data_IF_277260128620
#
_entry.id   IF_277260128620
#
_cell.length_a   1.000
_cell.length_b   1.000
_cell.length_c   1.000
_cell.angle_alpha   90.00
_cell.angle_beta   90.00
_cell.angle_gamma   90.00
#
_symmetry.space_group_name_H-M   'P 1'
#
loop_
_entity.id
_entity.type
_entity.pdbx_description
1 polymer ?
#
# COMPACT_ATOMS: atom_id res chain seq x y z
N UNK A 1 -2.68 -36.26 8.37
CA UNK A 1 -1.82 -36.19 9.49
C UNK A 1 -0.86 -34.61 8.73
N UNK A 2 -0.63 -33.73 9.00
CA UNK A 2 0.19 -32.48 8.57
C UNK A 2 1.43 -32.17 8.57
N UNK A 3 2.36 -32.38 7.62
CA UNK A 3 3.54 -31.45 7.64
C UNK A 3 3.57 -30.28 7.80
N UNK A 4 4.60 -30.02 8.34
CA UNK A 4 4.91 -28.32 8.53
C UNK A 4 5.94 -28.07 7.42
N UNK A 5 5.07 -27.33 6.09
CA UNK A 5 5.80 -26.49 4.95
C UNK A 5 7.12 -25.46 5.46
N UNK A 6 8.12 -25.35 5.13
CA UNK A 6 8.81 -24.51 5.58
C UNK A 6 9.32 -24.05 4.33
N UNK A 7 9.09 -22.15 4.14
CA UNK A 7 9.43 -22.13 2.85
C UNK A 7 10.88 -21.33 2.87
N UNK A 8 11.54 -20.94 1.54
CA UNK A 8 12.87 -20.44 1.77
C UNK A 8 12.83 -18.72 2.88
N UNK A 9 11.79 -18.50 2.80
CA UNK A 9 11.54 -16.89 3.56
C UNK A 9 11.59 -17.57 5.34
N UNK A 10 11.00 -18.81 5.48
CA UNK A 10 11.23 -19.10 6.73
C UNK A 10 9.92 -19.30 7.43
N UNK A 11 8.94 -18.90 6.62
CA UNK A 11 7.40 -19.14 6.77
C UNK A 11 6.81 -20.52 6.51
N UNK A 12 6.42 -20.83 7.69
CA UNK A 12 5.78 -22.55 7.75
C UNK A 12 4.62 -22.38 7.57
N UNK A 13 3.94 -23.48 6.50
CA UNK A 13 2.67 -23.60 5.98
C UNK A 13 2.24 -24.77 6.68
N UNK A 14 0.84 -25.34 6.54
CA UNK A 14 0.37 -26.68 6.26
C UNK A 14 0.31 -27.21 5.19
N UNK A 15 0.91 -28.03 5.06
CA UNK A 15 1.13 -28.87 3.79
C UNK A 15 -0.49 -29.59 3.17
N UNK A 16 -1.25 -29.33 3.77
CA UNK A 16 -2.51 -30.53 3.38
C UNK A 16 -3.47 -28.99 3.47
N UNK A 17 -3.43 -27.74 4.25
CA UNK A 17 -4.59 -26.93 3.55
C UNK A 17 -3.99 -25.61 3.39
N UNK A 18 -2.60 -25.46 3.22
CA UNK A 18 -1.92 -24.49 3.08
C UNK A 18 -2.16 -22.89 4.39
N UNK A 19 -2.69 -23.14 5.01
CA UNK A 19 -2.89 -22.64 6.10
C UNK A 19 -1.50 -21.93 7.08
N UNK A 20 -1.04 -21.03 7.62
CA UNK A 20 -0.14 -20.48 8.23
C UNK A 20 -0.35 -20.76 9.30
N UNK A 21 1.13 -21.94 9.85
CA UNK A 21 1.94 -22.88 10.55
C UNK A 21 2.75 -22.31 11.88
N UNK A 22 2.24 -21.70 12.43
CA UNK A 22 3.45 -20.79 13.71
C UNK A 22 4.46 -22.03 14.06
N UNK A 23 5.63 -21.77 14.38
CA UNK A 23 6.03 -22.90 14.79
C UNK A 23 6.12 -23.54 16.46
N UNK A 24 5.29 -22.90 17.06
CA UNK A 24 4.83 -23.45 18.36
C UNK A 24 3.21 -23.83 18.32
N UNK A 25 2.91 -23.94 17.39
CA UNK A 25 1.19 -24.59 17.35
C UNK A 25 1.82 -26.18 16.81
N UNK A 26 0.61 -26.99 17.70
CA UNK A 26 1.21 -28.39 17.64
C UNK A 26 -0.08 -28.89 16.77
N UNK A 27 -1.05 -28.20 16.50
CA UNK A 27 -2.33 -28.70 15.46
C UNK A 27 -2.50 -27.25 14.77
N UNK A 28 -2.95 -27.75 13.60
CA UNK A 28 -2.96 -26.80 12.06
C UNK A 28 -4.11 -25.81 12.64
N UNK A 29 -4.69 -24.67 12.64
CA UNK A 29 -5.58 -23.82 12.99
C UNK A 29 -6.67 -23.84 11.94
N UNK A 30 -6.42 -24.72 10.77
CA UNK A 30 -7.57 -24.50 9.82
C UNK A 30 -8.11 -26.18 9.44
N UNK A 31 -7.27 -27.27 9.85
CA UNK A 31 -7.48 -28.55 9.46
C UNK A 31 -7.45 -29.50 10.61
N UNK A 32 -6.83 -28.56 11.45
CA UNK A 32 -7.00 -29.22 12.94
C UNK A 32 -6.24 -30.58 12.96
N UNK A 33 -5.10 -31.09 11.98
CA UNK A 33 -4.33 -32.29 12.04
C UNK A 33 -3.08 -31.64 12.98
N UNK A 34 -2.78 -32.79 13.50
CA UNK A 34 -1.61 -32.73 14.39
C UNK A 34 -0.57 -32.32 12.98
N UNK A 35 0.92 -31.38 13.35
CA UNK A 35 2.03 -31.23 13.01
C UNK A 35 3.13 -32.52 13.22
N UNK A 36 3.44 -33.24 12.38
CA UNK A 36 4.26 -34.33 12.97
C UNK A 36 5.53 -33.96 11.88
N UNK A 37 6.40 -32.99 11.76
CA UNK A 37 7.72 -33.01 11.37
C UNK A 37 7.66 -31.58 10.50
N UNK A 38 8.83 -31.16 9.38
CA UNK A 38 8.69 -30.61 8.20
C UNK A 38 9.13 -31.13 7.10
N UNK A 39 8.78 -30.08 5.90
CA UNK A 39 9.07 -30.44 5.20
C UNK A 39 9.69 -29.37 3.89
N UNK A 40 10.77 -28.75 2.89
CA UNK A 40 10.81 -27.96 2.32
C UNK A 40 10.05 -27.81 1.15
N UNK A 41 9.56 -26.51 0.66
CA UNK A 41 7.83 -26.33 0.07
C UNK A 41 8.61 -25.08 -0.34
N UNK A 42 7.76 -24.66 -1.61
CA UNK A 42 7.88 -23.71 -2.51
C UNK A 42 6.39 -22.90 -2.16
N UNK A 43 6.04 -21.94 -2.37
CA UNK A 43 4.66 -21.73 -2.62
C UNK A 43 4.59 -21.28 -3.93
N UNK A 44 3.45 -21.66 -4.64
CA UNK A 44 3.24 -21.38 -6.34
C UNK A 44 2.48 -19.80 -6.65
N UNK A 45 3.44 -18.87 -7.13
CA UNK A 45 3.52 -17.34 -7.29
C UNK A 45 2.11 -17.10 -8.27
N UNK A 46 1.57 -18.04 -8.54
CA UNK A 46 0.05 -17.71 -8.97
C UNK A 46 -1.22 -18.33 -8.41
N UNK A 47 -1.21 -19.32 -7.37
CA UNK A 47 -1.98 -19.74 -6.24
C UNK A 47 -2.15 -19.80 -5.36
N UNK A 48 -0.88 -19.24 -4.85
CA UNK A 48 -0.04 -19.36 -3.68
C UNK A 48 -0.18 -20.80 -2.73
N UNK A 49 -0.49 -21.92 -3.84
CA UNK A 49 -0.31 -23.40 -3.53
C UNK A 49 0.93 -23.98 -2.76
N UNK A 50 1.13 -24.40 -1.69
CA UNK A 50 2.20 -24.69 -1.28
C UNK A 50 2.48 -26.54 -2.07
N UNK A 51 3.86 -26.18 -2.60
CA UNK A 51 4.44 -27.35 -2.87
C UNK A 51 5.84 -27.69 -2.42
N UNK A 52 6.09 -28.99 -3.06
CA UNK A 52 7.18 -29.33 -2.53
C UNK A 52 8.39 -28.75 -3.30
N UNK A 53 9.53 -28.74 -2.31
CA UNK A 53 11.00 -27.90 -2.62
C UNK A 53 11.25 -28.80 -4.18
N UNK A 54 10.69 -29.75 -4.52
CA UNK A 54 11.71 -30.70 -5.74
C UNK A 54 10.35 -30.98 -6.53
N UNK A 55 9.73 -29.70 -6.33
CA UNK A 55 8.01 -30.50 -7.71
C UNK A 55 8.44 -29.18 -8.90
N UNK A 56 8.37 -30.31 -10.04
CA UNK A 56 8.63 -29.81 -11.17
C UNK A 56 7.27 -28.90 -12.04
N UNK A 57 5.96 -28.86 -11.29
CA UNK A 57 5.13 -28.45 -11.44
C UNK A 57 4.02 -28.07 -10.06
N UNK A 58 3.18 -27.18 -10.31
CA UNK A 58 1.99 -26.81 -8.84
C UNK A 58 1.07 -27.89 -8.82
N UNK A 59 0.89 -28.84 -7.93
CA UNK A 59 -0.23 -29.18 -7.81
C UNK A 59 -1.63 -28.72 -8.10
N UNK A 60 -1.62 -27.21 -7.82
CA UNK A 60 -2.88 -27.20 -7.65
C UNK A 60 -3.39 -26.15 -9.30
N UNK A 61 -2.30 -25.32 -9.79
CA UNK A 61 -2.41 -24.87 -11.43
C UNK A 61 -1.85 -25.29 -12.47
N UNK A 62 -0.53 -26.55 -12.59
CA UNK A 62 0.06 -27.09 -13.08
C UNK A 62 0.92 -26.13 -13.62
N UNK A 63 1.53 -24.99 -13.41
CA UNK A 63 2.70 -24.16 -13.56
C UNK A 63 3.69 -24.82 -13.08
N UNK A 64 4.90 -24.81 -14.26
CA UNK A 64 5.77 -25.18 -14.36
C UNK A 64 7.10 -24.25 -13.40
N UNK A 65 7.44 -25.14 -12.43
CA UNK A 65 8.68 -24.39 -11.77
C UNK A 65 9.91 -24.53 -12.33
N UNK A 66 10.63 -23.77 -12.48
CA UNK A 66 11.96 -24.10 -13.20
C UNK A 66 12.97 -25.21 -12.37
N UNK A 67 12.94 -25.80 -12.99
CA UNK A 67 14.05 -27.32 -12.44
C UNK A 67 15.22 -26.56 -12.06
N UNK A 68 15.82 -27.00 -10.55
CA UNK A 68 16.71 -26.54 -10.41
C UNK A 68 18.25 -27.40 -11.05
N UNK A 69 18.30 -26.75 -11.91
CA UNK A 69 19.77 -27.31 -12.64
C UNK A 69 20.77 -26.97 -11.45
N UNK A 70 21.65 -28.17 -11.14
CA UNK A 70 22.23 -28.55 -10.17
C UNK A 70 23.61 -27.52 -9.86
N UNK A 71 23.17 -26.65 -8.82
CA UNK A 71 24.64 -25.49 -8.65
C UNK A 71 24.67 -26.02 -7.48
N UNK A 72 26.46 -26.58 -8.43
CA UNK A 72 26.91 -27.03 -7.30
C UNK A 72 27.26 -26.60 -6.12
N UNK A 73 27.84 -27.70 -4.87
CA UNK A 73 28.02 -26.65 -3.65
C UNK A 73 29.50 -26.48 -4.21
N UNK A 74 29.32 -25.22 -3.81
CA UNK A 74 30.38 -24.53 -4.14
C UNK A 74 30.28 -22.85 -3.78
N UNK A 75 31.08 -22.35 -3.23
CA UNK A 75 31.20 -20.84 -2.46
C UNK A 75 30.89 -19.78 -2.60
N UNK A 76 31.28 -19.06 -1.68
CA UNK A 76 30.61 -17.36 -1.75
C UNK A 76 28.99 -17.21 -1.51
N UNK A 77 28.58 -16.25 -0.23
CA UNK A 77 27.72 -15.74 -0.45
C UNK A 77 27.14 -14.77 -1.45
N UNK A 78 26.48 -14.41 -2.43
CA UNK A 78 25.74 -13.53 -2.83
C UNK A 78 24.60 -12.90 -2.45
N UNK A 79 24.60 -11.55 -2.20
CA UNK A 79 23.27 -11.14 -1.77
C UNK A 79 21.83 -11.44 -2.09
N UNK A 80 21.19 -12.31 -1.58
CA UNK A 80 20.10 -13.21 -1.36
C UNK A 80 19.09 -12.20 -2.27
N UNK A 81 18.87 -11.18 -1.90
CA UNK A 81 17.85 -10.42 -2.12
C UNK A 81 17.62 -9.91 -3.65
N UNK A 82 19.12 -9.71 -4.26
CA UNK A 82 19.47 -9.16 -5.55
C UNK A 82 18.78 -10.86 -6.99
N UNK A 83 19.48 -12.05 -6.27
CA UNK A 83 19.41 -13.07 -7.10
C UNK A 83 17.96 -13.44 -7.14
N UNK A 84 17.39 -13.22 -6.14
CA UNK A 84 15.56 -13.62 -5.92
C UNK A 84 14.94 -12.58 -6.91
N UNK A 85 15.22 -11.34 -6.74
CA UNK A 85 14.71 -10.31 -7.17
C UNK A 85 14.68 -10.51 -8.81
N UNK A 86 15.97 -10.79 -9.11
CA UNK A 86 16.08 -11.41 -10.71
C UNK A 86 15.90 -12.16 -11.16
N UNK A 87 15.57 -13.45 -10.62
CA UNK A 87 14.51 -14.69 -10.65
C UNK A 87 13.39 -14.35 -10.77
N UNK A 88 12.75 -13.69 -9.86
CA UNK A 88 11.03 -12.95 -9.80
C UNK A 88 10.85 -12.07 -10.99
N UNK A 89 11.78 -11.33 -11.57
CA UNK A 89 11.90 -10.79 -12.61
C UNK A 89 11.26 -11.39 -13.77
N UNK A 90 12.63 -12.28 -14.14
CA UNK A 90 12.53 -13.51 -15.02
C UNK A 90 11.46 -14.09 -15.23
N UNK A 91 10.62 -14.47 -14.31
CA UNK A 91 9.74 -15.64 -14.19
C UNK A 91 8.13 -14.77 -14.83
N UNK A 92 8.33 -13.40 -14.18
CA UNK A 92 7.20 -12.53 -14.56
C UNK A 92 7.68 -11.73 -15.73
N UNK A 93 8.58 -11.63 -16.61
CA UNK A 93 8.93 -11.64 -17.94
C UNK A 93 8.69 -12.88 -18.87
N UNK A 94 8.59 -14.08 -18.56
CA UNK A 94 8.27 -15.37 -19.42
C UNK A 94 6.58 -15.84 -18.94
N UNK A 95 6.31 -14.99 -18.08
CA UNK A 95 4.78 -15.17 -17.70
C UNK A 95 3.86 -14.36 -18.89
N UNK A 96 4.51 -12.86 -19.00
CA UNK A 96 4.17 -11.48 -20.18
C UNK A 96 4.09 -12.33 -21.30
N UNK A 97 5.71 -13.20 -21.71
CA UNK A 97 5.63 -13.56 -23.22
C UNK A 97 5.22 -14.33 -23.77
N UNK A 98 4.78 -15.27 -22.53
CA UNK A 98 3.45 -16.32 -22.79
C UNK A 98 1.97 -15.82 -23.10
N UNK A 99 1.58 -14.86 -22.01
CA UNK A 99 0.24 -13.81 -22.45
C UNK A 99 0.20 -13.39 -23.75
N UNK A 100 1.24 -12.97 -24.38
CA UNK A 100 1.44 -11.89 -25.65
C UNK A 100 1.29 -12.98 -26.64
N UNK A 101 1.93 -14.37 -26.41
CA UNK A 101 2.14 -15.42 -27.63
C UNK A 101 0.77 -15.78 -27.87
N UNK A 102 0.12 -16.05 -26.71
CA UNK A 102 -1.55 -16.25 -26.76
C UNK A 102 -2.22 -15.42 -27.37
N UNK A 103 -2.18 -13.93 -27.07
CA UNK A 103 -2.88 -12.83 -28.06
C UNK A 103 -2.60 -12.80 -29.09
N UNK A 104 -1.49 -13.46 -30.08
CA UNK A 104 -0.88 -13.28 -31.32
C UNK A 104 -0.81 -14.06 -32.28
N UNK A 105 -1.73 -15.19 -32.45
CA UNK A 105 -1.68 -16.21 -32.78
C UNK A 105 -3.13 -16.59 -33.38
N UNK A 106 -3.47 -16.30 -34.89
CA UNK A 106 -4.55 -16.78 -35.59
C UNK A 106 -5.11 -18.17 -35.57
N UNK A 107 -6.69 -18.54 -34.83
CA UNK A 107 -7.15 -19.78 -35.14
C UNK A 107 -6.72 -20.60 -35.52
N UNK A 108 -5.82 -22.14 -35.07
CA UNK A 108 -5.66 -22.92 -35.77
C UNK A 108 -5.69 -24.55 -34.38
N UNK A 109 -6.60 -25.56 -34.62
CA UNK A 109 -6.45 -27.15 -33.88
C UNK A 109 -6.49 -26.81 -32.60
N UNK A 110 -7.86 -27.27 -32.28
CA UNK A 110 -8.38 -27.96 -31.09
C UNK A 110 -7.01 -29.06 -30.75
N UNK A 111 -6.86 -28.67 -29.15
CA UNK A 111 -6.67 -30.43 -28.65
C UNK A 111 -7.75 -29.76 -27.07
N UNK A 112 -8.19 -30.83 -27.24
CA UNK A 112 -9.49 -30.35 -26.07
C UNK A 112 -8.87 -29.69 -24.16
N UNK A 113 -9.81 -28.68 -24.34
CA UNK A 113 -10.19 -28.11 -22.56
C UNK A 113 -10.99 -28.75 -22.06
N UNK A 114 -11.05 -29.30 -21.04
CA UNK A 114 -12.57 -29.44 -20.35
C UNK A 114 -13.01 -28.51 -20.11
N UNK A 115 -14.20 -28.43 -20.47
CA UNK A 115 -15.44 -27.30 -20.85
C UNK A 115 -15.51 -26.42 -19.20
N UNK A 116 -15.55 -25.06 -19.46
CA UNK A 116 -15.64 -24.21 -18.30
C UNK A 116 -16.64 -24.60 -17.57
N UNK A 117 -16.67 -25.01 -16.54
CA UNK A 117 -17.97 -25.36 -15.58
C UNK A 117 -18.72 -24.34 -15.93
N UNK A 118 -20.42 -24.13 -16.02
CA UNK A 118 -20.68 -22.80 -16.41
C UNK A 118 -20.42 -22.04 -14.75
N UNK A 119 -20.16 -20.81 -14.85
CA UNK A 119 -20.59 -19.59 -14.09
C UNK A 119 -21.15 -19.62 -13.25
N UNK A 120 -21.34 -19.96 -12.31
CA UNK A 120 -22.28 -19.87 -11.22
C UNK A 120 -22.95 -18.24 -11.46
N UNK A 121 -24.63 -18.65 -12.12
CA UNK A 121 -25.39 -18.02 -12.58
C UNK A 121 -25.42 -17.47 -10.64
N UNK A 122 -26.22 -16.22 -10.55
CA UNK A 122 -26.37 -15.59 -9.40
C UNK A 122 -27.69 -16.48 -9.01
N UNK A 123 -27.63 -17.24 -8.04
CA UNK A 123 -28.99 -18.49 -7.50
C UNK A 123 -29.89 -16.68 -7.17
N UNK A 124 -30.67 -16.53 -7.97
CA UNK A 124 -31.51 -15.96 -7.45
C UNK A 124 -31.85 -16.32 -5.76
N UNK A 125 -32.45 -15.27 -4.88
CA UNK A 125 -33.01 -15.50 -3.93
C UNK A 125 -34.16 -16.57 -3.57
N UNK A 126 -34.62 -16.73 -4.55
CA UNK A 126 -35.70 -17.80 -4.92
C UNK A 126 -35.05 -19.35 -5.04
N UNK A 127 -34.20 -19.48 -5.41
CA UNK A 127 -32.92 -20.77 -5.65
C UNK A 127 -32.93 -21.85 -5.00
N UNK A 128 -32.40 -21.02 -3.76
CA UNK A 128 -32.58 -21.82 -2.27
C UNK A 128 -33.87 -22.77 -1.75
N UNK A 129 -34.63 -21.59 -1.38
CA UNK A 129 -36.02 -21.68 -1.18
C UNK A 129 -36.58 -23.13 -2.12
N UNK A 130 -36.23 -22.81 -3.59
CA UNK A 130 -36.67 -23.88 -4.55
C UNK A 130 -36.28 -25.03 -4.20
N UNK A 131 -34.56 -25.24 -3.63
CA UNK A 131 -33.63 -26.33 -3.31
C UNK A 131 -34.44 -26.74 -1.64
N UNK A 132 -35.05 -25.99 -1.03
CA UNK A 132 -35.78 -26.27 0.86
C UNK A 132 -36.95 -27.36 -0.30
N UNK A 133 -37.60 -26.56 -1.18
CA UNK A 133 -38.94 -27.40 -1.39
C UNK A 133 -38.88 -28.68 -2.22
N UNK A 134 -37.61 -28.88 -3.13
CA UNK A 134 -37.32 -29.75 -3.56
C UNK A 134 -36.65 -31.04 -2.70
N UNK A 135 -35.66 -30.38 -1.31
CA UNK A 135 -35.07 -31.70 -0.34
C UNK A 135 -36.19 -31.80 0.65
N UNK A 136 -37.39 -31.34 1.04
CA UNK A 136 -38.48 -31.84 1.79
C UNK A 136 -39.69 -32.60 1.03
N UNK A 137 -39.22 -32.91 -0.43
CA UNK A 137 -40.29 -33.54 -1.67
C UNK A 137 -40.19 -34.85 -0.62
N UNK A 138 -39.07 -35.70 -0.88
CA UNK A 138 -38.80 -37.24 -0.20
C UNK A 138 -39.45 -37.10 0.98
N UNK A 139 -39.46 -36.29 2.23
CA UNK A 139 -39.92 -36.34 3.53
C UNK A 139 -41.67 -36.37 3.00
N UNK A 140 -42.07 -35.20 2.53
CA UNK A 140 -43.19 -35.60 1.90
C UNK A 140 -43.69 -36.98 1.44
N UNK A 141 -43.63 -37.31 0.56
CA UNK A 141 -43.61 -38.50 -0.02
C UNK A 141 -43.66 -39.37 0.79
N UNK A 142 -42.41 -40.10 1.72
CA UNK A 142 -42.34 -40.94 2.63
C UNK A 142 -43.29 -40.72 3.94
N UNK A 143 -43.83 -39.47 4.52
CA UNK A 143 -45.15 -39.14 5.49
C UNK A 143 -46.34 -39.67 4.83
N UNK A 144 -46.50 -39.47 3.00
CA UNK A 144 -47.62 -39.87 2.51
C UNK A 144 -47.73 -41.24 2.65
N UNK A 145 -46.94 -42.05 2.40
CA UNK A 145 -46.62 -43.57 1.77
C UNK A 145 -46.89 -43.97 3.39
N UNK A 146 -46.50 -43.44 4.50
CA UNK A 146 -46.97 -44.28 5.74
C UNK A 146 -48.29 -43.63 6.36
N UNK A 147 -48.87 -42.44 6.07
CA UNK A 147 -50.03 -42.14 6.28
C UNK A 147 -50.92 -43.59 5.21
N UNK A 148 -50.58 -43.59 3.97
CA UNK A 148 -51.07 -44.92 3.63
C UNK A 148 -51.45 -45.85 4.13
N UNK A 149 -50.72 -46.73 4.68
CA UNK A 149 -49.89 -47.53 5.22
C UNK A 149 -50.60 -47.86 6.88
N UNK A 150 -50.54 -46.58 7.20
CA UNK A 150 -52.16 -46.70 8.48
C UNK A 150 -53.15 -46.34 8.18
N UNK A 151 -53.79 -46.19 7.30
CA UNK A 151 -55.04 -46.02 6.38
C UNK A 151 -55.48 -47.58 6.09
N UNK A 152 -54.05 -48.17 5.92
CA UNK A 152 -54.16 -49.88 5.07
C UNK A 152 -54.37 -50.55 6.52
N UNK A 153 -53.65 -50.30 7.45
CA UNK A 153 -53.74 -50.96 8.82
C UNK A 153 -55.00 -51.31 9.47
N UNK A 154 -55.97 -49.98 9.39
CA UNK A 154 -56.67 -49.47 9.96
C UNK A 154 -57.95 -50.41 9.26
N UNK A 155 -58.22 -50.63 8.37
CA UNK A 155 -58.66 -51.25 7.48
C UNK A 155 -58.86 -52.92 7.53
N UNK A 156 -57.32 -53.34 7.94
CA UNK A 156 -57.03 -54.41 7.92
C UNK A 156 -57.67 -54.95 9.88
N UNK A 157 -57.53 -53.64 10.64
CA UNK A 157 -57.89 -54.07 11.98
C UNK A 157 -59.47 -54.10 11.70
N UNK A 158 -60.03 -53.09 11.37
CA UNK A 158 -61.55 -53.13 11.53
C UNK A 158 -62.17 -54.65 10.91
N UNK A 159 -61.58 -55.14 9.27
CA UNK A 159 -61.76 -56.25 8.93
C UNK A 159 -61.60 -57.51 9.70
N UNK A 160 -60.38 -57.17 10.97
CA UNK A 160 -60.39 -58.59 11.53
C UNK A 160 -61.26 -58.23 12.83
N UNK A 161 -61.65 -57.52 13.29
CA UNK A 161 -62.53 -56.83 14.13
C UNK A 161 -63.72 -57.69 13.94
N UNK A 162 -64.37 -57.47 12.46
CA UNK A 162 -65.70 -57.72 12.13
C UNK A 162 -65.93 -59.36 11.86
N UNK A 163 -64.82 -59.84 11.68
CA UNK A 163 -64.55 -61.49 11.73
C UNK A 163 -64.18 -62.35 13.16
N UNK A 164 -64.19 -61.63 14.40
CA UNK A 164 -63.58 -62.04 15.68
C UNK A 164 -65.27 -61.50 15.94
N UNK A 165 -66.27 -60.55 15.90
CA UNK A 165 -67.45 -60.00 16.53
C UNK A 165 -68.56 -61.40 15.66
N UNK A 166 -67.96 -62.14 14.62
CA UNK A 166 -68.99 -62.85 14.03
C UNK A 166 -69.11 -64.44 14.40
N UNK A 167 -67.61 -64.51 15.23
CA UNK A 167 -67.27 -65.59 15.84
C UNK A 167 -67.43 -65.61 17.23
N UNK A 168 -68.07 -64.77 17.76
CA UNK A 168 -68.36 -64.48 19.38
C UNK A 168 -68.94 -65.47 19.81
N UNK A 169 -69.82 -66.34 19.38
CA UNK A 169 -70.60 -66.91 19.88
C UNK A 169 -71.01 -68.23 19.67
N UNK A 170 -69.77 -68.93 18.92
CA UNK A 170 -69.81 -70.19 18.39
C UNK A 170 -68.48 -71.13 19.75
N UNK A 171 -69.04 -71.82 19.92
CA UNK A 171 -68.65 -72.60 20.92
C UNK A 171 -67.26 -73.57 20.37
N UNK A 172 -67.29 -73.85 18.53
CA UNK A 172 -66.33 -74.94 18.45
C UNK A 172 -65.32 -74.21 18.22
N UNK A 173 -64.16 -75.71 18.80
CA UNK A 173 -62.60 -75.35 19.14
C UNK A 173 -62.03 -75.00 18.03
N UNK A 174 -62.44 -75.08 16.83
CA UNK A 174 -62.23 -74.82 15.65
C UNK A 174 -61.82 -73.21 15.52
N UNK A 175 -63.10 -72.54 15.97
CA UNK A 175 -63.53 -71.30 15.69
C UNK A 175 -62.87 -70.69 16.55
N UNK A 176 -62.75 -71.13 17.54
CA UNK A 176 -62.03 -70.46 19.27
C UNK A 176 -60.42 -70.09 18.53
N UNK A 177 -60.00 -71.25 18.35
CA UNK A 177 -58.81 -71.00 17.85
C UNK A 177 -58.30 -70.15 16.41
N UNK A 178 -58.96 -69.68 15.54
CA UNK A 178 -59.10 -69.01 14.28
C UNK A 178 -59.61 -67.37 15.04
N UNK A 179 -60.69 -67.48 16.22
CA UNK A 179 -60.52 -66.37 17.23
C UNK A 179 -59.26 -66.11 17.43
N UNK A 180 -58.80 -66.69 18.20
CA UNK A 180 -57.06 -66.20 19.17
C UNK A 180 -56.71 -65.96 17.76
N UNK A 181 -56.13 -66.30 17.03
CA UNK A 181 -55.23 -66.06 16.20
C UNK A 181 -55.70 -64.69 15.27
N UNK A 182 -56.81 -64.51 14.88
CA UNK A 182 -57.02 -62.54 14.53
C UNK A 182 -56.75 -62.38 15.38
N UNK A 183 -56.79 -62.64 16.92
CA UNK A 183 -56.62 -61.78 18.16
C UNK A 183 -54.77 -61.53 18.02
N UNK A 184 -54.10 -62.11 17.61
CA UNK A 184 -52.65 -62.16 17.65
C UNK A 184 -52.30 -61.06 16.33
N UNK A 185 -52.72 -61.69 15.29
CA UNK A 185 -53.02 -60.58 14.34
C UNK A 185 -53.29 -59.20 14.44
N UNK A 186 -54.30 -58.84 15.07
CA UNK A 186 -54.65 -57.01 15.55
C UNK A 186 -53.32 -56.76 16.28
N UNK A 187 -52.67 -57.47 17.56
CA UNK A 187 -51.96 -57.21 18.33
C UNK A 187 -50.68 -56.92 17.66
N UNK A 188 -50.09 -57.63 16.36
CA UNK A 188 -49.06 -57.53 16.04
C UNK A 188 -49.18 -56.07 14.95
N UNK A 189 -50.34 -56.05 14.35
CA UNK A 189 -50.64 -54.77 13.39
C UNK A 189 -50.86 -53.36 14.36
N UNK A 190 -51.47 -53.60 15.91
CA UNK A 190 -51.40 -52.83 16.39
C UNK A 190 -49.56 -51.51 16.81
N UNK A 191 -48.85 -52.92 16.82
CA UNK A 191 -47.34 -52.73 17.21
C UNK A 191 -46.77 -52.07 15.99
N UNK A 192 -46.97 -52.71 14.85
CA UNK A 192 -46.57 -52.30 13.80
C UNK A 192 -47.48 -50.62 13.24
N UNK A 193 -48.41 -50.11 13.73
CA UNK A 193 -49.22 -48.76 13.56
C UNK A 193 -48.07 -47.96 14.38
N UNK A 194 -48.16 -48.26 16.05
CA UNK A 194 -47.47 -48.00 16.81
C UNK A 194 -45.96 -47.05 16.08
N UNK A 195 -45.07 -48.45 15.49
CA UNK A 195 -43.98 -48.34 15.69
C UNK A 195 -43.54 -47.59 14.06
N UNK A 196 -45.09 -47.09 12.80
CA UNK A 196 -44.64 -46.24 12.09
C UNK A 196 -45.10 -44.36 12.56
N UNK A 197 -45.99 -44.52 13.65
CA UNK A 197 -46.57 -42.62 14.07
C UNK A 197 -44.50 -42.55 14.74
N UNK A 198 -43.91 -43.54 15.33
CA UNK A 198 -42.75 -43.02 16.20
C UNK A 198 -42.04 -42.60 14.82
N UNK A 199 -41.64 -43.27 13.71
CA UNK A 199 -41.14 -43.35 12.70
C UNK A 199 -41.80 -41.85 12.19
N UNK A 200 -42.91 -41.03 11.68
CA UNK A 200 -43.75 -40.42 11.48
C UNK A 200 -42.59 -38.84 12.21
N UNK A 201 -42.86 -39.68 13.63
CA UNK A 201 -42.75 -38.31 14.74
C UNK A 201 -41.34 -38.12 14.37
N UNK A 202 -40.44 -38.63 14.29
CA UNK A 202 -39.20 -38.78 13.89
C UNK A 202 -38.71 -37.99 12.49
N UNK A 203 -39.35 -38.30 11.70
CA UNK A 203 -38.63 -37.60 10.15
C UNK A 203 -39.68 -36.13 10.76
N UNK A 204 -40.89 -35.55 11.05
CA UNK A 204 -41.03 -34.18 11.32
C UNK A 204 -39.55 -33.95 12.18
N UNK A 205 -39.40 -34.28 12.83
CA UNK A 205 -38.07 -33.93 14.04
C UNK A 205 -36.93 -33.83 13.01
N UNK A 206 -36.82 -34.52 12.17
CA UNK A 206 -35.68 -34.11 10.87
C UNK A 206 -35.81 -33.13 10.25
N UNK A 207 -37.12 -33.29 9.37
CA UNK A 207 -37.50 -31.89 8.31
C UNK A 207 -37.48 -30.85 9.06
N UNK A 208 -37.25 -30.42 10.59
CA UNK A 208 -37.39 -28.96 11.20
C UNK A 208 -36.21 -28.99 11.32
N UNK A 209 -35.43 -29.95 11.84
CA UNK A 209 -33.55 -29.52 12.44
C UNK A 209 -32.92 -29.46 10.64
N UNK A 210 -32.95 -30.16 9.35
CA UNK A 210 -32.79 -29.48 8.72
C UNK A 210 -33.56 -28.32 8.16
N UNK A 211 -34.48 -27.97 8.30
CA UNK A 211 -35.01 -26.59 7.99
C UNK A 211 -34.07 -25.21 8.36
N UNK A 212 -34.07 -25.61 9.64
CA UNK A 212 -33.41 -24.39 10.58
C UNK A 212 -31.60 -24.69 10.88
N UNK A 213 -31.13 -25.85 10.02
CA UNK A 213 -29.99 -25.84 9.76
C UNK A 213 -29.66 -25.61 8.49
N UNK A 214 -30.35 -24.63 7.55
CA UNK A 214 -30.18 -24.34 5.93
C UNK A 214 -30.59 -23.35 6.25
N UNK A 215 -31.32 -22.54 7.13
CA UNK A 215 -31.62 -21.09 7.48
C UNK A 215 -30.72 -20.94 7.93
N UNK A 216 -29.72 -21.12 9.25
CA UNK A 216 -28.84 -20.28 9.58
C UNK A 216 -27.47 -20.53 8.72
N UNK A 217 -27.48 -21.51 7.26
CA UNK A 217 -26.21 -21.51 6.81
C UNK A 217 -26.48 -20.30 6.01
N UNK A 218 -27.82 -19.75 5.99
CA UNK A 218 -28.25 -18.84 4.68
C UNK A 218 -28.06 -17.49 5.07
N UNK A 219 -28.51 -17.85 6.88
CA UNK A 219 -28.14 -16.73 7.42
C UNK A 219 -26.71 -15.77 8.12
N UNK A 220 -25.53 -17.29 7.82
CA UNK A 220 -24.46 -16.86 7.87
C UNK A 220 -23.81 -16.66 6.68
N UNK A 221 -24.20 -17.46 5.09
CA UNK A 221 -23.59 -16.52 4.13
C UNK A 221 -24.01 -15.48 3.62
N UNK A 222 -25.54 -14.97 4.01
CA UNK A 222 -25.82 -13.07 3.81
C UNK A 222 -25.22 -12.20 4.70
N UNK A 223 -24.59 -12.42 6.06
CA UNK A 223 -24.00 -11.81 7.22
C UNK A 223 -22.12 -11.98 6.41
N UNK A 224 -21.69 -12.56 5.49
CA UNK A 224 -20.27 -12.38 5.42
C UNK A 224 -20.64 -12.39 3.60
N UNK A 225 -21.80 -12.32 2.96
CA UNK A 225 -21.87 -11.27 2.20
C UNK A 225 -21.94 -9.48 2.44
N UNK A 226 -22.61 -9.22 3.26
CA UNK A 226 -23.28 -7.75 4.25
C UNK A 226 -21.36 -7.80 4.14
N UNK A 227 -20.46 -8.23 5.30
CA UNK A 227 -19.46 -7.94 5.58
C UNK A 227 -18.20 -7.81 4.28
N UNK A 228 -18.08 -8.65 3.37
CA UNK A 228 -17.26 -8.54 2.07
C UNK A 228 -17.88 -7.27 1.13
N UNK A 229 -19.30 -7.18 1.19
CA UNK A 229 -19.55 -5.68 0.58
C UNK A 229 -19.22 -4.70 1.16
N UNK A 230 -19.14 -4.47 2.88
CA UNK A 230 -18.75 -3.26 3.34
C UNK A 230 -17.40 -3.14 3.51
N UNK A 231 -16.76 -4.34 2.89
CA UNK A 231 -15.27 -3.38 2.88
C UNK A 231 -14.91 -3.42 1.84
N UNK A 232 -15.48 -3.80 0.94
CA UNK A 232 -15.63 -3.51 -0.55
C UNK A 232 -15.85 -1.88 -0.55
N UNK A 233 -17.04 -1.67 -0.34
CA UNK A 233 -17.49 -0.01 -0.05
C UNK A 233 -16.30 0.82 0.50
N UNK A 234 -15.31 0.47 1.77
CA UNK A 234 -14.36 0.86 2.51
C UNK A 234 -13.48 1.16 1.44
N UNK A 235 -12.63 0.25 0.92
CA UNK A 235 -11.80 0.06 -0.53
C UNK A 235 -12.22 1.14 -1.37
N UNK A 236 -13.24 0.98 -1.58
CA UNK A 236 -13.62 2.62 -3.01
C UNK A 236 -13.55 3.34 -2.22
N UNK A 237 -13.95 4.02 -0.66
CA UNK A 237 -14.10 4.92 -0.44
C UNK A 237 -12.39 5.21 -0.23
N UNK A 238 -11.82 4.44 0.14
CA UNK A 238 -9.89 4.96 0.26
C UNK A 238 -9.56 4.75 -0.94
N UNK A 239 -9.63 4.11 -2.23
CA UNK A 239 -9.75 4.72 -3.67
C UNK A 239 -9.95 5.88 -4.12
N UNK A 240 -10.84 6.24 -3.44
CA UNK A 240 -11.77 7.83 -4.21
C UNK A 240 -10.73 9.07 -3.27
N UNK A 241 -10.61 8.30 -2.27
CA UNK A 241 -9.78 9.31 -1.28
C UNK A 241 -8.28 9.62 -1.79
N UNK A 242 -7.94 8.50 -1.71
CA UNK A 242 -5.92 8.78 -2.57
C UNK A 242 -6.18 9.26 -3.96
N UNK A 243 -7.04 9.12 -4.96
CA UNK A 243 -7.67 9.86 -5.83
C UNK A 243 -7.65 11.21 -5.98
N UNK A 244 -8.27 12.04 -4.28
CA UNK A 244 -8.41 13.06 -4.39
C UNK A 244 -7.07 13.77 -4.00
N UNK A 245 -6.25 13.03 -2.96
CA UNK A 245 -5.44 13.72 -2.33
C UNK A 245 -4.09 13.54 -3.42
N UNK A 246 -4.48 13.04 -4.57
CA UNK A 246 -3.05 12.77 -5.56
C UNK A 246 -3.42 13.65 -7.00
N UNK A 247 -4.85 14.25 -6.58
CA UNK A 247 -5.36 15.54 -7.74
C UNK A 247 -4.79 16.96 -6.91
N UNK A 248 -4.97 16.81 -5.62
CA UNK A 248 -4.43 17.72 -4.77
C UNK A 248 -2.67 18.20 -4.81
N UNK A 249 -2.02 16.55 -4.50
CA UNK A 249 -0.31 16.56 -4.42
C UNK A 249 -0.36 17.10 -6.04
N UNK A 250 -0.74 16.88 -7.02
CA UNK A 250 -1.19 17.18 -8.34
C UNK A 250 -0.62 18.91 -8.80
N UNK A 251 -2.00 19.27 -8.54
CA UNK A 251 -1.92 20.90 -8.25
C UNK A 251 -0.81 21.76 -7.52
N UNK A 252 -0.50 21.04 -6.58
CA UNK A 252 0.59 21.90 -6.02
C UNK A 252 2.03 21.42 -6.56
N UNK A 253 2.10 20.28 -7.28
CA UNK A 253 3.18 20.08 -8.04
C UNK A 253 3.25 21.19 -9.25
N UNK A 254 2.44 21.75 -9.92
CA UNK A 254 1.91 22.57 -10.98
C UNK A 254 2.28 23.89 -10.46
N UNK A 255 1.47 24.19 -9.07
CA UNK A 255 2.01 25.28 -8.91
C UNK A 255 3.40 25.61 -8.57
N UNK A 256 4.28 24.57 -8.16
CA UNK A 256 5.83 24.66 -7.59
C UNK A 256 6.40 24.98 -8.85
N UNK A 257 5.59 24.56 -10.14
CA UNK A 257 6.26 24.43 -11.24
C UNK A 257 6.65 25.64 -12.08
N UNK A 258 5.16 26.45 -11.98
CA UNK A 258 4.96 27.43 -12.33
C UNK A 258 5.68 28.79 -11.54
N UNK A 259 5.73 28.86 -9.86
CA UNK A 259 7.06 29.82 -9.17
C UNK A 259 8.20 28.97 -9.56
N UNK A 260 8.88 27.86 -9.76
CA UNK A 260 10.58 28.15 -10.31
C UNK A 260 10.32 27.95 -11.17
N UNK A 261 10.03 28.18 -12.49
CA UNK A 261 9.88 28.80 -13.72
C UNK A 261 9.79 30.73 -13.67
N UNK A 262 9.08 31.34 -12.61
CA UNK A 262 9.24 32.57 -12.70
C UNK A 262 10.42 33.09 -11.72
N UNK A 263 11.21 31.90 -10.77
CA UNK A 263 12.45 32.19 -10.39
C UNK A 263 13.75 31.99 -11.27
N UNK A 264 13.51 30.50 -11.79
CA UNK A 264 14.77 31.09 -13.21
C UNK A 264 14.67 32.22 -14.22
N UNK A 265 13.32 32.87 -14.29
CA UNK A 265 12.98 34.03 -15.34
C UNK A 265 13.57 35.38 -14.60
N UNK A 266 13.65 35.38 -13.35
CA UNK A 266 13.69 36.57 -12.38
C UNK A 266 15.63 36.11 -12.38
N UNK A 267 16.12 34.79 -11.71
CA UNK A 267 17.20 34.46 -11.62
C UNK A 267 18.01 35.05 -13.23
N UNK A 268 17.57 34.47 -14.68
CA UNK A 268 17.79 35.30 -15.92
C UNK A 268 18.21 36.90 -15.93
N UNK A 269 17.10 37.42 -15.67
CA UNK A 269 16.85 39.23 -15.19
C UNK A 269 18.22 39.64 -14.49
N UNK A 270 18.07 38.98 -13.03
CA UNK A 270 19.24 38.99 -12.55
C UNK A 270 20.80 39.10 -13.30
N UNK A 271 21.09 38.07 -13.91
CA UNK A 271 22.22 37.82 -14.65
C UNK A 271 22.27 38.73 -15.72
N UNK A 272 21.74 38.70 -16.18
CA UNK A 272 21.63 39.80 -17.33
C UNK A 272 21.94 41.46 -16.74
N UNK A 273 21.52 41.92 -15.74
CA UNK A 273 21.65 42.71 -14.56
C UNK A 273 23.30 43.52 -14.79
N UNK A 274 23.98 42.10 -13.81
CA UNK A 274 24.93 41.87 -13.09
C UNK A 274 26.05 42.37 -14.04
N UNK A 275 25.87 41.20 -15.81
CA UNK A 275 26.64 41.24 -17.13
C UNK A 275 26.72 43.14 -17.19
N UNK A 276 25.52 43.98 -17.21
CA UNK A 276 25.31 45.47 -17.28
C UNK A 276 26.17 46.14 -16.68
N UNK A 277 26.05 45.68 -15.12
CA UNK A 277 26.78 46.68 -14.25
C UNK A 277 28.67 46.00 -14.61
N UNK A 278 28.62 44.86 -14.55
CA UNK A 278 30.43 44.18 -15.08
C UNK A 278 31.35 45.39 -15.96
N UNK A 279 30.15 45.47 -17.34
CA UNK A 279 30.70 46.42 -18.64
C UNK A 279 30.71 47.72 -18.20
N UNK A 280 29.46 48.49 -17.08
CA UNK A 280 30.07 50.02 -16.58
C UNK A 280 31.16 50.12 -15.43
N UNK A 281 31.44 49.16 -14.85
CA UNK A 281 32.61 49.20 -14.17
C UNK A 281 33.73 49.11 -14.32
N UNK A 282 34.05 48.01 -15.77
CA UNK A 282 35.29 48.41 -16.75
C UNK A 282 35.00 49.37 -17.41
N UNK A 283 34.25 50.04 -18.00
CA UNK A 283 34.38 51.60 -18.33
C UNK A 283 34.44 52.44 -17.50
N UNK A 284 34.38 52.42 -16.30
CA UNK A 284 34.49 53.27 -15.74
C UNK A 284 36.37 53.13 -14.75
N UNK A 285 36.33 52.07 -14.53
CA UNK A 285 38.27 51.56 -14.62
C UNK A 285 38.78 52.07 -15.19
N UNK A 286 38.39 52.14 -16.81
CA UNK A 286 39.17 52.34 -17.87
C UNK A 286 39.24 54.40 -18.11
N UNK A 287 38.29 55.15 -17.76
CA UNK A 287 37.49 56.15 -17.69
C UNK A 287 38.60 56.82 -16.27
N UNK A 288 39.14 55.81 -15.37
CA UNK A 288 40.07 56.15 -14.08
C UNK A 288 41.03 56.11 -14.51
N UNK A 289 42.01 55.02 -15.21
CA UNK A 289 43.32 54.73 -15.65
C UNK A 289 43.73 56.34 -16.92
N UNK A 290 42.39 56.57 -17.70
CA UNK A 290 42.72 57.73 -18.58
C UNK A 290 42.81 59.04 -17.58
N UNK A 291 42.05 59.28 -16.53
CA UNK A 291 41.90 60.51 -15.89
C UNK A 291 43.21 60.46 -15.15
N UNK A 292 43.92 59.19 -14.57
CA UNK A 292 45.39 59.17 -14.29
C UNK A 292 46.29 59.41 -14.39
N UNK A 293 45.94 58.93 -15.96
CA UNK A 293 47.30 59.20 -16.82
C UNK A 293 47.58 60.27 -17.52
N UNK A 294 46.58 60.94 -17.68
CA UNK A 294 46.39 63.08 -17.32
C UNK A 294 47.07 63.78 -16.42
N UNK A 295 46.65 63.05 -15.09
CA UNK A 295 47.57 63.58 -14.12
C UNK A 295 48.65 63.41 -14.38
N UNK A 296 48.84 62.36 -14.57
CA UNK A 296 50.51 62.41 -14.52
C UNK A 296 51.36 63.00 -15.43
N UNK A 297 50.72 63.13 -16.62
CA UNK A 297 51.34 64.29 -17.61
C UNK A 297 51.08 65.37 -17.77
N UNK A 298 50.12 65.99 -16.45
CA UNK A 298 49.97 67.21 -16.00
C UNK A 298 50.76 67.40 -14.89
N UNK A 299 50.92 66.69 -14.21
CA UNK A 299 52.07 66.74 -13.32
C UNK A 299 53.48 67.01 -13.85
N UNK A 300 53.83 66.17 -14.81
CA UNK A 300 54.81 66.21 -15.97
C UNK A 300 55.04 68.05 -15.85
N UNK A 301 54.56 68.21 -16.78
CA UNK A 301 53.88 69.18 -17.46
C UNK A 301 53.92 70.29 -16.29
N UNK A 302 53.87 70.15 -14.98
CA UNK A 302 53.97 71.64 -14.03
C UNK A 302 54.73 70.96 -13.55
N UNK A 303 55.92 70.70 -13.42
CA UNK A 303 57.46 69.90 -12.92
C UNK A 303 58.44 70.84 -13.87
N UNK A 304 58.07 70.60 -15.31
CA UNK A 304 58.48 71.23 -16.50
C UNK A 304 58.03 72.58 -16.52
N UNK A 305 56.97 73.42 -16.14
CA UNK A 305 56.64 74.69 -15.91
C UNK A 305 57.31 75.53 -14.30
N UNK A 306 57.76 75.05 -13.79
CA UNK A 306 58.11 75.30 -12.37
C UNK A 306 59.56 75.18 -12.56
N UNK A 307 60.23 74.19 -13.33
CA UNK A 307 61.78 74.26 -13.95
C UNK A 307 61.63 75.37 -14.77
N UNK A 308 60.83 75.81 -15.86
CA UNK A 308 61.12 77.38 -16.83
C UNK A 308 60.84 78.26 -15.90
N UNK A 309 60.02 78.04 -14.71
CA UNK A 309 59.99 79.19 -13.92
C UNK A 309 60.76 79.57 -12.92
N UNK A 310 61.57 78.69 -12.50
CA UNK A 310 62.69 78.52 -11.55
C UNK A 310 64.17 79.09 -12.59
N UNK A 311 64.18 79.24 -14.13
CA UNK A 311 64.84 79.73 -14.76
C UNK A 311 64.62 80.91 -15.02
N UNK A 312 63.00 81.17 -15.41
CA UNK A 312 63.09 82.73 -15.71
C UNK A 312 63.27 83.24 -13.77
N UNK A 313 62.78 83.16 -13.10
CA UNK A 313 63.18 83.63 -11.64
C UNK A 313 64.76 84.32 -11.38
N UNK A 314 65.88 82.64 -11.72
CA UNK A 314 67.04 83.11 -11.83
C UNK A 314 67.25 84.60 -12.62
N UNK A 315 66.96 84.23 -13.85
CA UNK A 315 67.38 85.83 -14.74
C UNK A 315 66.31 86.63 -14.27
N UNK A 316 65.44 86.54 -13.86
CA UNK A 316 64.12 88.02 -12.96
C UNK A 316 64.97 88.59 -11.82
N UNK A 317 65.60 87.82 -11.29
CA UNK A 317 66.40 88.09 -9.72
C UNK A 317 67.57 89.53 -9.74
N UNK A 318 67.03 90.28 -10.76
CA UNK A 318 67.02 92.25 -10.65
C UNK A 318 65.93 92.74 -10.11
N UNK A 319 65.89 93.50 -8.66
CA UNK A 319 64.75 93.76 -7.98
C UNK A 319 63.61 94.41 -8.35
N UNK A 320 62.27 94.04 -8.06
CA UNK A 320 61.35 95.62 -8.11
C UNK A 320 59.94 94.26 -8.49
N UNK A 321 59.01 94.89 -7.72
CA UNK A 321 57.18 95.00 -7.61
C UNK A 321 56.82 93.32 -7.85
N UNK A 322 55.86 93.16 -7.11
CA UNK A 322 55.01 93.49 -5.84
C UNK A 322 53.95 93.05 -5.60
N UNK A 323 52.90 93.24 -4.30
CA UNK A 323 52.10 91.99 -4.05
C UNK A 323 50.87 92.56 -4.55
N UNK A 324 49.75 91.19 -5.10
CA UNK A 324 49.24 90.84 -5.23
C UNK A 324 48.30 90.00 -4.68
N UNK A 325 47.38 90.28 -3.67
CA UNK A 325 46.12 89.56 -2.81
C UNK A 325 45.13 88.93 -3.76
N UNK A 326 45.36 87.46 -2.64
CA UNK A 326 44.66 86.25 -3.35
C UNK A 326 43.68 85.86 -2.18
N UNK A 327 41.97 87.05 -2.67
CA UNK A 327 40.61 86.48 -1.56
C UNK A 327 40.67 85.02 -2.26
N UNK A 328 40.40 84.11 -1.12
CA UNK A 328 39.37 82.66 -1.65
C UNK A 328 38.16 82.59 -2.45
N UNK A 329 37.79 82.37 -3.16
CA UNK A 329 36.31 82.39 -3.12
C UNK A 329 35.62 81.20 -2.58
N UNK A 330 34.92 81.71 -1.40
CA UNK A 330 33.66 80.61 -1.15
C UNK A 330 32.84 80.35 -2.09
N UNK A 331 33.20 78.98 -2.91
CA UNK A 331 32.00 78.73 -3.41
C UNK A 331 30.52 78.02 -2.26
N UNK A 332 29.97 78.73 -1.87
CA UNK A 332 28.37 78.33 -1.71
C UNK A 332 27.83 77.78 -3.02
N UNK A 333 28.04 75.88 -3.14
CA UNK A 333 27.44 75.33 -3.71
C UNK A 333 26.20 74.90 -3.13
N UNK A 334 25.08 75.94 -3.61
CA UNK A 334 23.47 75.64 -3.76
C UNK A 334 23.66 74.48 -4.74
N UNK A 335 23.13 73.35 -4.22
CA UNK A 335 22.91 71.92 -4.55
C UNK A 335 21.40 72.55 -5.79
N UNK A 336 21.59 71.77 -6.83
CA UNK A 336 20.59 72.56 -7.62
C UNK A 336 19.58 71.48 -7.26
N UNK A 337 18.08 72.27 -7.53
CA UNK A 337 16.97 71.84 -7.18
C UNK A 337 16.83 70.10 -8.29
N UNK A 338 17.88 70.06 -9.02
CA UNK A 338 18.01 68.35 -9.49
C UNK A 338 18.80 67.74 -9.05
N UNK A 339 19.76 68.01 -8.22
CA UNK A 339 20.35 67.45 -7.57
C UNK A 339 19.74 66.63 -6.28
N UNK A 340 19.70 67.35 -5.65
CA UNK A 340 18.19 67.02 -4.88
C UNK A 340 17.04 66.01 -4.60
N UNK A 341 16.46 67.00 -6.49
CA UNK A 341 15.12 65.55 -6.91
C UNK A 341 15.88 64.51 -6.76
N UNK A 342 17.24 64.49 -7.59
CA UNK A 342 17.71 62.43 -7.41
C UNK A 342 18.55 61.90 -6.21
N UNK A 343 18.85 62.83 -5.51
CA UNK A 343 19.12 62.16 -4.08
C UNK A 343 17.81 61.85 -2.95
N UNK A 344 17.01 62.70 -3.43
CA UNK A 344 15.57 61.58 -3.15
C UNK A 344 14.80 60.86 -3.94
N UNK A 345 15.34 60.60 -5.13
CA UNK A 345 15.10 59.21 -6.15
C UNK A 345 15.88 58.12 -5.50
N UNK A 346 17.15 58.46 -5.10
CA UNK A 346 17.78 57.44 -4.46
C UNK A 346 17.92 57.31 -3.19
N UNK A 347 17.22 57.65 -2.51
CA UNK A 347 17.17 57.63 -1.37
C UNK A 347 15.73 56.74 -1.27
N UNK A 348 15.00 57.02 -1.90
CA UNK A 348 13.94 56.18 -1.90
C UNK A 348 14.03 54.60 -2.54
N UNK A 349 14.71 54.87 -3.94
CA UNK A 349 15.44 53.55 -3.95
C UNK A 349 16.07 52.32 -2.98
N UNK A 350 16.89 53.31 -1.86
CA UNK A 350 17.62 52.46 -0.71
C UNK A 350 16.53 52.61 0.37
N UNK A 351 15.19 52.64 0.49
CA UNK A 351 14.45 52.91 1.57
C UNK A 351 13.73 51.75 1.04
N UNK A 352 13.65 51.09 -0.37
CA UNK A 352 11.98 49.75 -0.77
C UNK A 352 13.89 49.04 -0.90
N UNK A 353 15.03 48.93 -0.95
CA UNK A 353 15.91 47.86 -0.95
C UNK A 353 15.89 47.39 0.63
N UNK A 354 16.24 48.35 1.02
CA UNK A 354 16.15 48.60 2.74
C UNK A 354 14.54 47.46 3.22
N UNK A 355 13.71 47.85 2.98
CA UNK A 355 12.46 47.29 2.79
C UNK A 355 12.65 45.68 2.33
N UNK A 356 12.60 45.58 1.29
CA UNK A 356 12.88 44.11 0.94
C UNK A 356 13.77 43.30 1.60
N UNK A 357 15.05 43.79 2.03
CA UNK A 357 16.38 43.28 2.96
C UNK A 357 15.38 42.17 3.69
N UNK A 358 14.62 43.18 4.53
CA UNK A 358 13.93 43.33 6.04
C UNK A 358 12.88 42.02 5.91
N UNK A 359 11.75 42.31 4.72
CA UNK A 359 11.14 41.15 4.61
C UNK A 359 11.98 39.65 4.12
N UNK A 360 12.97 39.64 3.36
CA UNK A 360 14.11 38.51 3.59
C UNK A 360 14.19 38.08 4.51
N UNK A 361 14.83 38.85 5.37
CA UNK A 361 15.71 38.76 6.87
C UNK A 361 14.31 38.50 7.57
N UNK A 362 12.88 38.56 7.97
CA UNK A 362 12.21 38.22 8.43
C UNK A 362 11.82 36.59 8.14
N UNK A 363 11.72 36.56 6.43
CA UNK A 363 11.31 35.04 6.15
C UNK A 363 12.35 34.05 6.52
N UNK A 364 13.70 34.34 6.22
CA UNK A 364 14.91 33.36 6.79
C UNK A 364 14.70 33.16 8.24
N UNK A 365 14.46 34.09 9.09
CA UNK A 365 14.19 34.03 10.77
C UNK A 365 13.04 33.07 10.99
N UNK A 366 11.25 33.15 9.93
CA UNK A 366 10.73 31.98 9.93
C UNK A 366 10.86 31.08 9.78
N UNK A 367 11.80 30.76 8.90
CA UNK A 367 12.57 29.47 8.06
C UNK A 367 13.37 28.69 9.30
N UNK A 368 14.45 29.78 9.71
CA UNK A 368 15.31 29.16 10.79
C UNK A 368 14.37 28.48 12.09
N UNK A 369 13.21 29.58 12.74
CA UNK A 369 11.96 28.68 13.40
C UNK A 369 11.59 27.77 13.06
N UNK A 370 11.25 27.52 12.18
CA UNK A 370 10.51 26.37 11.56
C UNK A 370 11.92 25.07 11.68
N UNK A 371 12.71 25.50 10.94
CA UNK A 371 14.04 24.24 11.27
C UNK A 371 14.26 23.79 12.43
N UNK A 372 14.47 24.94 13.47
CA UNK A 372 14.44 24.51 14.41
C UNK A 372 13.28 23.75 15.27
N UNK A 373 12.41 23.87 15.01
CA UNK A 373 11.08 23.35 15.32
C UNK A 373 10.97 21.77 15.26
N UNK A 374 11.70 21.32 13.59
CA UNK A 374 11.47 20.68 12.93
C UNK A 374 12.39 19.42 13.77
N UNK A 375 13.72 20.18 13.81
CA UNK A 375 15.05 19.68 14.39
C UNK A 375 14.47 19.30 15.91
N UNK A 376 13.44 19.60 16.35
CA UNK A 376 13.07 19.37 18.00
C UNK A 376 12.03 17.95 17.89
N UNK A 377 11.35 18.28 16.63
CA UNK A 377 10.56 17.05 16.32
C UNK A 377 11.05 15.27 16.50
N UNK A 378 12.02 16.14 15.56
CA UNK A 378 13.19 14.44 15.02
C UNK A 378 13.76 14.05 16.76
N UNK A 379 14.15 14.64 17.24
CA UNK A 379 15.05 14.37 18.55
C UNK A 379 13.66 13.63 19.42
N UNK A 380 12.39 14.36 19.38
CA UNK A 380 11.51 13.54 20.22
C UNK A 380 11.37 12.19 19.41
N UNK A 381 11.61 11.88 18.28
CA UNK A 381 11.10 10.45 17.30
C UNK A 381 12.11 10.16 17.63
N UNK A 382 13.34 10.13 18.06
CA UNK A 382 14.63 9.32 17.84
C UNK A 382 14.75 9.08 19.41
N UNK A 383 13.93 9.69 19.90
CA UNK A 383 14.24 8.99 21.77
C UNK A 383 13.30 8.35 21.90
N UNK A 384 12.12 8.21 21.39
CA UNK A 384 11.00 7.01 21.12
C UNK A 384 11.54 5.60 20.59
N UNK A 385 12.07 5.90 19.56
CA UNK A 385 12.93 5.09 18.56
C UNK A 385 14.07 4.35 19.45
N UNK A 386 15.11 4.89 20.30
CA UNK A 386 16.07 4.34 21.41
C UNK A 386 15.16 3.85 22.51
N UNK A 387 14.02 4.18 23.19
CA UNK A 387 13.28 3.91 24.08
C UNK A 387 12.14 1.79 23.24
N UNK A 388 11.93 1.60 22.08
CA UNK A 388 11.98 0.98 21.44
C UNK A 388 12.36 0.28 20.92
N UNK A 389 13.85 0.54 20.85
CA UNK A 389 14.95 -0.18 20.28
C UNK A 389 15.55 -1.18 21.71
N UNK A 390 15.70 -0.37 22.82
CA UNK A 390 15.84 -1.11 24.24
C UNK A 390 14.89 -1.92 24.76
N UNK A 391 13.58 -2.01 23.94
CA UNK A 391 12.76 -3.46 24.45
C UNK A 391 12.65 -4.09 23.71
N UNK A 392 13.53 -4.44 22.42
CA UNK A 392 13.95 -5.50 21.54
C UNK A 392 14.17 -6.27 22.61
N UNK A 393 14.50 -7.67 21.68
CA UNK A 393 15.50 -9.26 22.84
C UNK A 393 17.11 -8.88 21.92
N UNK A 394 17.82 -9.31 22.95
CA UNK A 394 19.52 -8.69 22.78
C UNK A 394 19.80 -9.14 21.84
N UNK A 395 19.44 -10.51 20.82
CA UNK A 395 20.07 -10.66 19.80
C UNK A 395 19.45 -10.08 18.66
N UNK A 396 18.63 -9.41 18.43
CA UNK A 396 18.38 -8.84 17.48
C UNK A 396 18.95 -7.24 17.71
N UNK A 397 19.15 -6.65 18.94
CA UNK A 397 19.83 -5.56 19.28
C UNK A 397 21.39 -5.43 18.67
N UNK A 398 22.10 -6.76 18.55
CA UNK A 398 23.25 -6.84 18.59
C UNK A 398 23.41 -6.92 17.07
N UNK A 399 22.24 -7.31 16.41
CA UNK A 399 22.70 -8.03 14.93
C UNK A 399 22.30 -6.45 14.21
N UNK A 400 21.40 -5.44 14.59
CA UNK A 400 21.17 -3.63 14.53
C UNK A 400 22.49 -3.30 14.75
N UNK A 401 23.14 -3.16 15.55
CA UNK A 401 24.37 -2.92 15.85
C UNK A 401 25.39 -2.54 14.87
N UNK A 402 25.28 -3.89 14.66
CA UNK A 402 26.29 -4.40 12.88
C UNK A 402 25.79 -4.37 11.70
N UNK A 403 24.76 -3.71 11.36
CA UNK A 403 24.14 -2.90 10.63
C UNK A 403 24.50 -1.36 9.97
N UNK A 404 24.35 -1.49 8.39
CA UNK A 404 24.86 -0.26 8.10
C UNK A 404 23.59 0.61 8.25
N UNK A 405 22.76 0.36 8.99
CA UNK A 405 21.27 1.11 9.34
C UNK A 405 21.58 2.16 10.56
N UNK A 406 22.11 1.17 11.59
CA UNK A 406 22.90 1.50 12.95
C UNK A 406 23.44 3.01 12.29
N UNK A 407 24.48 2.52 11.67
CA UNK A 407 25.52 3.81 11.10
C UNK A 407 25.17 5.10 10.48
N UNK A 408 24.10 5.03 10.21
CA UNK A 408 23.16 5.78 9.86
C UNK A 408 22.00 6.43 11.06
N UNK A 409 21.49 6.00 11.22
CA UNK A 409 21.06 5.87 12.99
C UNK A 409 22.17 6.57 13.87
N UNK A 410 23.08 6.55 14.34
CA UNK A 410 23.94 7.41 14.88
C UNK A 410 24.54 8.76 14.46
N UNK A 411 24.66 8.62 13.03
CA UNK A 411 25.07 10.04 12.16
C UNK A 411 24.13 10.72 12.17
N UNK A 412 22.74 10.15 12.45
CA UNK A 412 21.63 11.58 12.39
C UNK A 412 21.30 11.71 13.68
N UNK A 413 21.57 11.25 14.99
CA UNK A 413 21.90 11.44 16.72
C UNK A 413 23.15 12.19 16.68
N UNK A 414 24.05 11.85 16.01
CA UNK A 414 25.19 12.99 16.69
C UNK A 414 24.91 14.28 16.25
N UNK A 415 24.33 14.38 14.79
CA UNK A 415 23.98 16.12 14.09
C UNK A 415 23.34 16.07 14.83
N UNK A 416 22.28 15.68 15.79
CA UNK A 416 21.08 16.31 16.52
C UNK A 416 21.42 17.24 17.73
N UNK A 417 22.80 16.42 18.13
CA UNK A 417 23.47 16.61 19.42
C UNK A 417 24.69 17.65 19.73
N UNK A 418 25.39 17.85 18.17
CA UNK A 418 25.64 19.23 17.75
C UNK A 418 24.12 20.38 17.57
#
# INVERSE_FOLDING_TARGET
MALRALTPGKAAFCSECGADAPPEAETCSNCHEPFQGYIDAVLCPLCAAVNHSNAGECSRCAAKFPTAAKTERGREPPNSAKAEEAFLRRILQLSREKAKARSGQPAASEVAAPEPRPRTKEVPAGGLEEALWKLSAPFSQLLEARRKRLEQIEVLIERADARIRKLEGTTDPVEVRKREGLKRQIKELLLEKEDILRLEEGLVELERTYRNVLRMQEEELTAREASLRSRLDAFRHELENRERVFGQMRERETDIARREEEFRRLINRLHEREKELDQREELLREKAHLLDERHYALSEAEVDLERRRWEVQQKAGAPGMSAVTRVPPTITVQPSDQDIGELRSHISELEEQLEKLSEEMNGLRQERAALTTFADDVKGVMKDLDELLGELPEEKIRSFARSGKFAAYERILDRLQE
#
